data_IF_263773677984
#
_entry.id   IF_263773677984
#
_cell.length_a   1.000
_cell.length_b   1.000
_cell.length_c   1.000
_cell.angle_alpha   90.00
_cell.angle_beta   90.00
_cell.angle_gamma   90.00
#
_symmetry.space_group_name_H-M   'P 1'
#
loop_
_entity.id
_entity.type
_entity.pdbx_description
1 polymer ?
#
# COMPACT_ATOMS: atom_id res chain seq x y z
N UNK A 1 6.15 -0.57 -14.98
CA UNK A 1 6.15 0.54 -13.86
C UNK A 1 4.95 0.44 -13.53
N UNK A 2 4.42 0.01 -12.09
CA UNK A 2 3.30 0.52 -11.04
C UNK A 2 3.04 1.34 -10.69
N UNK A 3 1.45 2.14 -10.47
CA UNK A 3 1.73 3.17 -9.97
C UNK A 3 0.73 3.16 -8.72
N UNK A 4 0.50 3.24 -7.63
CA UNK A 4 -0.35 3.34 -6.56
C UNK A 4 -1.03 4.71 -6.64
N UNK A 5 -2.03 4.37 -6.55
CA UNK A 5 -3.36 5.90 -6.27
C UNK A 5 -3.40 5.20 -4.95
N UNK A 6 -3.43 6.32 -3.60
CA UNK A 6 -4.01 6.67 -2.54
C UNK A 6 -5.25 7.49 -2.53
N UNK A 7 -6.23 7.11 -2.17
CA UNK A 7 -7.91 8.02 -1.81
C UNK A 7 -7.57 7.56 -0.12
N UNK A 8 -7.20 9.36 0.16
CA UNK A 8 -7.70 9.87 1.37
C UNK A 8 -8.42 11.54 1.69
N UNK A 9 -8.72 11.09 3.01
CA UNK A 9 -9.31 12.38 3.17
C UNK A 9 -8.87 13.82 4.38
N UNK A 10 -8.96 14.76 4.20
CA UNK A 10 -8.63 15.65 4.86
C UNK A 10 -9.61 16.31 5.76
N UNK A 11 -9.49 17.18 6.92
CA UNK A 11 -10.64 17.68 7.79
C UNK A 11 -10.82 19.15 7.58
N UNK A 12 -11.46 19.63 6.41
CA UNK A 12 -11.60 21.16 6.80
C UNK A 12 -13.08 21.74 7.47
N UNK A 13 -12.63 22.34 7.95
CA UNK A 13 -14.35 23.28 8.22
C UNK A 13 -14.94 22.58 9.26
N UNK A 14 -14.67 20.96 9.91
CA UNK A 14 -15.42 20.34 10.41
C UNK A 14 -16.07 19.26 9.14
N UNK A 15 -15.73 19.31 7.94
CA UNK A 15 -16.15 18.67 7.25
C UNK A 15 -14.82 17.34 6.49
N UNK A 16 -15.05 16.18 6.05
CA UNK A 16 -14.14 15.50 5.53
C UNK A 16 -14.31 15.56 3.84
N UNK A 17 -13.04 16.19 3.34
CA UNK A 17 -13.08 16.41 1.83
C UNK A 17 -11.97 15.41 1.35
N UNK A 18 -12.47 14.76 0.29
CA UNK A 18 -11.66 13.62 -0.31
C UNK A 18 -10.42 13.94 -1.30
N UNK A 19 -9.69 13.00 -1.57
CA UNK A 19 -8.26 13.71 -2.01
C UNK A 19 -7.38 12.27 -2.34
N UNK A 20 -6.79 12.56 -3.98
CA UNK A 20 -6.40 11.80 -3.84
C UNK A 20 -4.48 11.77 -4.74
N UNK A 21 -3.72 10.82 -4.42
CA UNK A 21 -2.66 11.32 -4.93
C UNK A 21 -1.87 10.13 -5.34
N UNK A 22 -1.21 10.62 -6.34
CA UNK A 22 -0.21 8.96 -7.13
C UNK A 22 1.48 9.30 -6.51
N UNK A 23 1.54 8.05 -6.66
CA UNK A 23 3.09 7.65 -6.28
C UNK A 23 3.96 6.59 -6.82
N UNK A 24 4.70 6.96 -7.46
CA UNK A 24 5.61 5.63 -8.59
C UNK A 24 6.67 5.03 -7.72
N UNK A 25 7.36 5.58 -6.68
CA UNK A 25 8.24 5.47 -6.06
C UNK A 25 7.01 4.67 -4.42
N UNK A 26 7.88 3.24 -4.16
CA UNK A 26 7.11 2.64 -3.21
C UNK A 26 7.75 3.06 -2.05
N UNK A 27 8.81 3.62 -1.64
CA UNK A 27 9.13 4.41 -0.50
C UNK A 27 8.38 5.18 -0.47
N UNK A 28 7.95 6.45 -1.00
CA UNK A 28 7.37 7.60 -0.82
C UNK A 28 5.62 6.80 -0.43
N UNK A 29 4.95 5.68 -0.84
CA UNK A 29 3.72 5.17 -0.97
C UNK A 29 3.60 5.08 1.13
N UNK A 30 5.09 4.20 1.73
CA UNK A 30 4.75 3.94 2.71
C UNK A 30 5.29 5.11 3.95
N UNK A 31 6.02 6.36 2.97
CA UNK A 31 6.20 7.71 4.18
C UNK A 31 5.30 7.98 4.38
N UNK A 32 3.79 8.09 3.16
CA UNK A 32 2.69 8.93 2.87
C UNK A 32 1.56 8.09 4.23
N UNK A 33 1.38 7.02 4.09
CA UNK A 33 0.33 6.15 5.04
C UNK A 33 1.14 6.40 6.26
N UNK A 34 2.17 5.98 6.58
CA UNK A 34 2.89 6.34 8.28
C UNK A 34 2.22 7.77 9.07
N UNK A 35 2.65 8.84 7.78
CA UNK A 35 2.55 10.18 8.10
C UNK A 35 0.59 10.39 8.21
N UNK A 36 0.03 9.89 7.67
CA UNK A 36 -1.63 10.21 7.32
C UNK A 36 -2.10 9.55 8.70
N UNK A 37 -1.43 8.29 8.97
CA UNK A 37 -2.22 7.45 10.40
C UNK A 37 -1.34 8.32 11.48
N UNK A 38 -0.45 9.28 11.32
CA UNK A 38 -0.08 10.07 13.29
C UNK A 38 -1.12 11.49 12.72
N UNK A 39 -1.29 11.50 11.72
CA UNK A 39 -2.30 13.09 11.22
C UNK A 39 -3.74 12.94 11.32
N UNK A 40 -4.53 13.63 12.60
CA UNK A 40 -5.94 12.64 13.33
C UNK A 40 -6.75 13.60 12.50
N UNK A 41 -6.03 14.75 11.40
CA UNK A 41 -6.95 15.64 10.99
C UNK A 41 -7.18 14.83 9.36
N UNK A 42 -6.46 13.51 9.30
CA UNK A 42 -6.34 12.78 8.04
C UNK A 42 -6.70 11.57 8.28
N UNK A 43 -7.51 10.78 6.90
CA UNK A 43 -7.86 9.49 6.86
C UNK A 43 -7.18 8.42 5.79
N UNK A 44 -6.56 7.83 5.63
CA UNK A 44 -6.74 6.99 4.56
C UNK A 44 -8.56 5.82 3.80
N UNK A 45 -8.79 5.88 2.48
CA UNK A 45 -9.63 5.86 2.37
C UNK A 45 -9.65 4.34 1.55
N UNK A 46 -8.87 4.44 0.44
CA UNK A 46 -8.50 3.35 -0.46
C UNK A 46 -7.28 3.30 -1.25
N UNK A 47 -6.63 2.37 -1.26
CA UNK A 47 -5.51 2.19 -2.36
C UNK A 47 -5.52 1.38 -3.24
N UNK A 48 -5.55 2.12 -4.12
CA UNK A 48 -5.45 1.37 -6.25
C UNK A 48 -3.65 1.43 -6.38
N UNK A 49 -3.55 0.02 -7.17
CA UNK A 49 -2.36 -0.09 -7.71
C UNK A 49 -2.54 -0.35 -9.26
N UNK A 50 -1.65 0.37 -10.08
CA UNK A 50 -2.36 0.50 -11.99
C UNK A 50 -0.58 -0.34 -12.52
N UNK A 51 -1.34 -1.34 -12.73
CA UNK A 51 0.13 -2.03 -12.88
C UNK A 51 -0.25 -2.85 -14.57
N UNK A 52 0.76 -2.55 -15.73
CA UNK A 52 0.59 -3.07 -16.76
C UNK A 52 0.01 -4.52 -16.94
N UNK A 53 -0.55 -4.81 -17.66
CA UNK A 53 -1.11 -6.20 -18.17
C UNK A 53 0.19 -7.19 -18.75
N UNK A 54 -0.30 -8.29 -18.40
CA UNK A 54 0.98 -9.18 -18.76
C UNK A 54 1.67 -9.23 -20.04
N UNK A 55 2.52 -9.60 -20.27
CA UNK A 55 3.36 -9.32 -22.02
C UNK A 55 2.77 -9.64 -23.45
N UNK A 56 1.57 -9.98 -23.50
CA UNK A 56 0.61 -10.65 -24.52
C UNK A 56 -0.52 -9.67 -24.37
N UNK A 57 -0.46 -8.40 -23.49
CA UNK A 57 -1.56 -7.83 -24.01
C UNK A 57 -0.87 -6.32 -23.73
N UNK A 58 0.22 -6.01 -24.97
CA UNK A 58 0.66 -5.05 -25.03
C UNK A 58 -0.50 -4.05 -25.09
N UNK A 59 -0.10 -2.75 -24.05
CA UNK A 59 -1.05 -1.39 -24.09
C UNK A 59 -1.93 -1.33 -23.27
N UNK A 60 -2.32 -2.83 -22.37
CA UNK A 60 -3.53 -2.26 -21.22
C UNK A 60 -2.73 -2.18 -20.18
N UNK A 61 -3.30 -1.83 -19.14
CA UNK A 61 -3.38 -1.46 -17.85
C UNK A 61 -4.23 -1.99 -16.81
N UNK A 62 -3.99 -2.49 -15.89
CA UNK A 62 -4.78 -3.31 -14.97
C UNK A 62 -5.17 -2.39 -13.46
N UNK A 63 -6.18 -2.24 -13.05
CA UNK A 63 -6.14 -1.45 -11.52
C UNK A 63 -6.71 -2.70 -10.61
N UNK A 64 -5.57 -2.84 -9.48
CA UNK A 64 -5.80 -3.83 -8.63
C UNK A 64 -5.89 -2.88 -7.22
N UNK A 65 -7.46 -3.25 -6.67
CA UNK A 65 -7.37 -2.72 -5.11
C UNK A 65 -6.79 -3.13 -4.38
N UNK A 66 -5.97 -2.49 -3.34
CA UNK A 66 -5.21 -3.13 -2.50
C UNK A 66 -5.54 -3.09 -1.36
N UNK A 67 -5.82 -4.16 -0.16
CA UNK A 67 -6.22 -4.38 0.78
C UNK A 67 -5.78 -4.16 2.05
N UNK A 68 -4.27 -4.87 2.15
CA UNK A 68 -3.29 -4.12 3.15
C UNK A 68 -2.40 -3.59 2.51
N UNK A 69 -1.57 -2.87 3.66
CA UNK A 69 0.17 -2.32 3.12
C UNK A 69 0.79 -2.85 4.33
N UNK A 70 1.97 -3.55 4.10
CA UNK A 70 3.11 -3.88 5.70
C UNK A 70 4.14 -3.15 5.36
N UNK A 71 4.89 -2.74 6.47
CA UNK A 71 6.17 -2.36 6.15
C UNK A 71 7.20 -3.81 6.62
N UNK A 72 7.86 -4.09 5.36
CA UNK A 72 8.59 -4.94 5.21
C UNK A 72 10.15 -4.53 5.12
N UNK A 73 10.99 -4.85 5.39
CA UNK A 73 12.57 -4.93 5.19
C UNK A 73 13.45 -5.41 4.26
N UNK A 74 13.83 -4.97 3.24
CA UNK A 74 14.46 -5.58 2.11
C UNK A 74 15.96 -6.87 2.40
N UNK A 75 16.32 -7.90 2.19
CA UNK A 75 17.86 -8.50 2.59
C UNK A 75 18.49 -7.84 3.21
N UNK A 76 18.84 -6.45 3.32
CA UNK A 76 19.76 -6.38 3.37
C UNK A 76 19.29 -5.20 4.76
N UNK A 77 18.29 -5.26 5.31
CA UNK A 77 18.19 -4.87 6.55
C UNK A 77 17.81 -3.75 6.94
N UNK A 78 17.97 -2.54 5.90
CA UNK A 78 18.31 -1.62 6.34
C UNK A 78 17.09 -0.51 6.13
N UNK A 79 16.46 -0.71 4.87
CA UNK A 79 15.68 0.19 4.12
C UNK A 79 14.20 -0.64 4.39
N UNK A 80 13.47 0.19 4.86
CA UNK A 80 11.58 -0.22 4.93
C UNK A 80 11.35 -0.15 3.55
N UNK A 81 10.34 -1.17 3.45
CA UNK A 81 9.48 -1.56 1.74
C UNK A 81 7.78 -1.45 2.13
N UNK A 82 7.52 -0.95 1.49
CA UNK A 82 6.01 -1.59 1.23
C UNK A 82 5.56 -3.34 0.48
N UNK A 83 5.27 -4.06 1.33
CA UNK A 83 4.11 -5.32 1.30
C UNK A 83 2.90 -4.47 0.72
N UNK A 84 2.11 -5.19 -0.37
CA UNK A 84 0.80 -5.23 -0.46
C UNK A 84 0.37 -6.15 -0.89
N UNK A 85 -0.79 -6.36 -0.29
CA UNK A 85 -1.74 -7.94 -0.06
C UNK A 85 -2.91 -6.78 -1.00
N UNK A 86 -3.78 -7.67 -2.06
CA UNK A 86 -4.65 -7.50 -3.07
C UNK A 86 -5.89 -7.96 -2.08
N UNK A 87 -6.96 -7.54 -2.78
CA UNK A 87 -8.50 -8.07 -1.81
C UNK A 87 -8.70 -9.27 -2.06
N UNK A 88 -7.85 -10.27 -2.89
CA UNK A 88 -7.99 -11.66 -3.22
C UNK A 88 -6.60 -12.42 -2.42
N UNK A 89 -6.26 -11.85 -1.37
CA UNK A 89 -4.87 -12.51 -0.63
C UNK A 89 -3.87 -12.51 -1.38
N UNK A 90 -3.55 -12.22 -2.35
CA UNK A 90 -2.43 -12.34 -2.92
C UNK A 90 -1.12 -10.91 -2.69
N UNK A 91 0.07 -11.22 -2.57
CA UNK A 91 1.09 -10.53 -1.93
C UNK A 91 1.52 -10.03 -3.30
N UNK A 92 1.62 -8.69 -3.61
CA UNK A 92 1.99 -8.13 -4.96
C UNK A 92 3.10 -7.16 -4.45
N UNK A 93 4.46 -7.23 -4.46
CA UNK A 93 6.04 -6.60 -4.11
C UNK A 93 5.66 -5.84 -5.15
N UNK A 94 6.53 -4.72 -4.58
CA UNK A 94 7.03 -3.40 -5.42
C UNK A 94 8.55 -3.73 -6.69
N UNK A 95 9.23 -4.93 -6.15
CA UNK A 95 10.47 -5.38 -6.85
C UNK A 95 10.03 -6.14 -7.84
N UNK A 96 8.92 -7.23 -7.70
CA UNK A 96 8.57 -8.39 -8.96
C UNK A 96 7.17 -8.54 -8.90
N UNK A 97 6.86 -7.60 -9.90
CA UNK A 97 5.72 -8.53 -10.80
C UNK A 97 6.61 -9.80 -11.37
N UNK A 98 5.78 -10.95 -11.65
CA UNK A 98 6.28 -12.10 -12.22
C UNK A 98 7.49 -13.22 -12.22
N UNK A 99 7.48 -13.39 -10.99
CA UNK A 99 8.71 -14.16 -10.29
C UNK A 99 8.29 -14.66 -8.81
N UNK A 100 7.24 -16.18 -9.33
CA UNK A 100 7.60 -16.86 -8.16
C UNK A 100 8.55 -16.76 -7.18
N UNK A 101 9.70 -15.93 -6.72
CA UNK A 101 10.48 -16.02 -5.99
C UNK A 101 9.52 -16.29 -4.37
N UNK A 102 9.19 -17.54 -4.29
CA UNK A 102 8.57 -18.48 -2.88
C UNK A 102 8.99 -17.78 -1.61
N UNK A 103 9.97 -16.85 -1.78
CA UNK A 103 10.40 -16.22 -0.58
C UNK A 103 9.26 -15.02 -0.18
N UNK A 104 8.80 -14.67 -1.18
CA UNK A 104 7.44 -13.64 -0.47
C UNK A 104 6.47 -14.67 0.04
N UNK A 105 6.42 -15.65 -0.43
CA UNK A 105 4.68 -16.43 -0.05
C UNK A 105 5.15 -17.40 1.07
N UNK A 106 6.29 -17.42 1.41
CA UNK A 106 7.22 -17.67 2.90
C UNK A 106 6.70 -16.67 4.21
N UNK A 107 6.82 -15.49 3.59
CA UNK A 107 6.66 -13.98 4.66
C UNK A 107 5.06 -14.37 5.40
N UNK A 108 5.21 -14.73 6.54
CA UNK A 108 4.31 -14.58 7.80
C UNK A 108 4.07 -12.41 8.00
N UNK A 109 3.43 -12.30 6.73
CA UNK A 109 3.01 -10.69 6.94
C UNK A 109 2.22 -10.14 7.99
N UNK A 110 1.81 -11.21 8.46
CA UNK A 110 0.83 -10.81 9.31
C UNK A 110 1.33 -10.21 10.96
N UNK A 111 3.09 -10.61 10.93
CA UNK A 111 3.62 -10.35 11.94
C UNK A 111 4.20 -8.88 11.66
N UNK A 112 4.21 -8.46 10.71
CA UNK A 112 4.88 -7.21 10.14
C UNK A 112 3.55 -5.77 10.70
N UNK A 113 4.54 -5.02 10.96
CA UNK A 113 3.55 -3.56 11.25
C UNK A 113 2.45 -2.75 9.69
N UNK A 114 1.64 -3.03 10.11
CA UNK A 114 0.75 -2.84 9.03
C UNK A 114 0.09 -1.18 9.30
N UNK A 115 0.46 -0.37 7.73
CA UNK A 115 0.21 0.69 7.61
C UNK A 115 -1.14 1.05 6.90
N UNK A 116 -2.42 0.53 6.09
CA UNK A 116 -2.83 0.11 5.59
C UNK A 116 -3.81 -1.21 5.80
N UNK A 117 -5.06 -0.82 6.03
CA UNK A 117 -5.94 0.24 6.69
C UNK A 117 -5.41 -0.13 8.20
N UNK A 118 -5.21 1.75 8.77
CA UNK A 118 -4.71 1.88 9.84
C UNK A 118 -4.97 1.03 11.37
N UNK A 119 -4.28 0.37 12.28
CA UNK A 119 -4.24 -0.07 13.41
C UNK A 119 -5.18 0.75 14.22
N UNK A 120 -5.90 0.74 14.01
CA UNK A 120 -7.06 1.88 15.01
C UNK A 120 -7.10 1.00 16.36
N UNK A 121 -5.91 1.80 17.16
CA UNK A 121 -5.84 1.25 18.66
C UNK A 121 -6.61 1.63 19.01
N UNK A 122 -7.88 1.30 19.68
CA UNK A 122 -8.93 1.29 20.31
C UNK A 122 -8.49 1.78 21.57
N UNK A 123 -8.30 2.98 22.36
CA UNK A 123 -7.28 3.77 23.75
C UNK A 123 -9.27 3.17 24.28
N UNK A 124 -9.05 1.87 25.45
CA UNK A 124 -10.39 1.79 26.13
C UNK A 124 -9.96 3.73 27.39
N UNK A 125 -11.83 3.54 27.41
CA UNK A 125 -11.96 4.68 27.67
C UNK A 125 -12.03 4.38 29.55
#
# INVERSE_FOLDING_TARGET
MSYVFINYAIKQGGAWVSQTTIFWRHEDVLAFCQQINKDKKRKLLDVLMLLPAELDLAHQWSVVPIKEIYVSKIEDGETDFPLYVTVEDEIVGGHTFGAANDAAASIDYRMLPRVFPANIVKQAR
#
